data_IF_223584317964
#
_entry.id   IF_223584317964
#
_cell.length_a   1.000
_cell.length_b   1.000
_cell.length_c   1.000
_cell.angle_alpha   90.00
_cell.angle_beta   90.00
_cell.angle_gamma   90.00
#
_symmetry.space_group_name_H-M   'P 1'
#
loop_
_entity.id
_entity.type
_entity.pdbx_description
1 polymer ?
#
# COMPACT_ATOMS: atom_id res chain seq x y z
N UNK A 1 -4.61 -6.21 -28.69
CA UNK A 1 -3.97 -5.56 -27.73
C UNK A 1 -2.39 -6.61 -27.68
N UNK A 2 -1.31 -5.57 -28.03
CA UNK A 2 0.16 -6.17 -28.05
C UNK A 2 0.19 -6.88 -26.68
N UNK A 3 1.32 -7.66 -26.53
CA UNK A 3 1.63 -8.66 -24.98
C UNK A 3 2.65 -7.14 -24.63
N UNK A 4 3.11 -7.19 -23.28
CA UNK A 4 3.74 -6.41 -23.51
C UNK A 4 5.40 -7.01 -23.14
N UNK A 5 6.15 -6.73 -23.93
CA UNK A 5 7.53 -7.32 -24.41
C UNK A 5 8.58 -6.51 -23.47
N UNK A 6 9.18 -7.18 -22.59
CA UNK A 6 10.89 -6.80 -21.68
C UNK A 6 11.58 -6.23 -22.73
N UNK A 7 12.08 -5.15 -22.77
CA UNK A 7 13.56 -5.23 -23.10
C UNK A 7 14.60 -5.95 -22.64
N UNK A 8 15.83 -5.94 -23.65
CA UNK A 8 16.50 -7.03 -23.26
C UNK A 8 17.27 -6.59 -21.56
N UNK A 9 17.26 -5.15 -21.24
CA UNK A 9 17.40 -4.72 -19.35
C UNK A 9 16.94 -5.04 -18.76
N UNK A 10 15.36 -5.04 -19.25
CA UNK A 10 14.20 -5.57 -18.37
C UNK A 10 14.37 -6.80 -17.98
N UNK A 11 14.84 -7.44 -19.17
CA UNK A 11 14.52 -9.37 -18.83
C UNK A 11 15.88 -9.86 -17.97
N UNK A 12 17.62 -9.09 -18.56
CA UNK A 12 18.21 -9.03 -17.66
C UNK A 12 18.07 -8.81 -16.09
N UNK A 13 17.25 -7.98 -15.98
CA UNK A 13 16.66 -7.29 -14.30
C UNK A 13 15.86 -8.42 -13.37
N UNK A 14 14.73 -8.95 -14.55
CA UNK A 14 14.12 -9.82 -14.24
C UNK A 14 14.80 -11.66 -13.94
N UNK A 15 15.87 -11.54 -14.65
CA UNK A 15 17.03 -13.01 -14.43
C UNK A 15 17.21 -13.07 -13.13
N UNK A 16 18.13 -12.20 -12.48
CA UNK A 16 18.94 -11.68 -11.29
C UNK A 16 17.55 -12.57 -10.40
N UNK A 17 18.59 -13.22 -9.33
CA UNK A 17 17.92 -13.73 -8.23
C UNK A 17 18.18 -13.52 -7.18
N UNK A 18 17.42 -12.97 -6.09
CA UNK A 18 17.71 -12.46 -4.81
C UNK A 18 18.48 -13.46 -4.00
N UNK A 19 19.90 -12.78 -3.51
CA UNK A 19 20.64 -13.34 -2.84
C UNK A 19 20.08 -14.21 -1.35
N UNK A 20 19.92 -15.19 -0.64
CA UNK A 20 19.92 -15.81 0.48
C UNK A 20 21.04 -15.90 1.27
N UNK A 21 20.67 -16.09 2.70
CA UNK A 21 21.91 -16.57 3.66
C UNK A 21 22.36 -15.43 4.42
N UNK A 22 23.29 -15.08 5.48
CA UNK A 22 23.56 -14.03 5.91
C UNK A 22 24.18 -12.87 4.72
N UNK A 23 23.58 -12.13 5.56
CA UNK A 23 23.87 -10.56 4.45
C UNK A 23 23.80 -9.48 5.56
N UNK A 24 24.82 -8.39 5.26
CA UNK A 24 24.39 -7.27 6.03
C UNK A 24 23.86 -6.70 5.74
N UNK A 25 23.40 -5.49 6.48
CA UNK A 25 21.87 -4.72 6.19
C UNK A 25 21.69 -3.71 5.19
N UNK A 26 22.59 -2.88 4.53
CA UNK A 26 23.19 -2.84 3.52
C UNK A 26 22.87 -3.64 2.36
N UNK A 27 23.04 -4.97 1.98
CA UNK A 27 23.40 -6.08 1.17
C UNK A 27 21.64 -6.77 1.21
N UNK A 28 20.84 -6.54 2.55
CA UNK A 28 19.75 -6.75 2.79
C UNK A 28 18.73 -5.71 1.50
N UNK A 29 19.14 -4.51 1.76
CA UNK A 29 18.17 -3.64 1.41
C UNK A 29 18.33 -3.27 -0.04
N UNK A 30 19.62 -3.67 -0.87
CA UNK A 30 19.57 -4.02 -2.44
C UNK A 30 19.05 -5.26 -2.28
N UNK A 31 18.87 -6.23 -1.56
CA UNK A 31 17.94 -7.38 -2.67
C UNK A 31 16.77 -6.79 -2.13
N UNK A 32 16.47 -5.94 -1.56
CA UNK A 32 15.15 -5.75 -1.28
C UNK A 32 14.16 -4.51 -2.86
N UNK A 33 15.43 -3.88 -2.67
CA UNK A 33 15.24 -3.06 -3.94
C UNK A 33 15.06 -3.55 -4.80
N UNK A 34 16.62 -4.53 -5.49
CA UNK A 34 16.24 -5.74 -6.71
C UNK A 34 14.62 -6.02 -7.13
N UNK A 35 14.24 -6.47 -5.94
CA UNK A 35 12.65 -7.33 -5.70
C UNK A 35 11.36 -5.73 -6.19
N UNK A 36 11.48 -4.80 -5.22
CA UNK A 36 10.95 -3.55 -6.17
C UNK A 36 11.29 -3.23 -7.43
N UNK A 37 12.15 -3.23 -8.00
CA UNK A 37 12.42 -3.48 -9.25
C UNK A 37 11.68 -4.09 -10.34
N UNK A 38 11.57 -5.40 -9.93
CA UNK A 38 11.29 -6.26 -10.93
C UNK A 38 9.63 -6.56 -10.51
N UNK A 39 9.33 -6.08 -8.93
CA UNK A 39 7.64 -6.14 -8.93
C UNK A 39 6.85 -5.14 -10.13
N UNK A 40 7.77 -3.47 -10.25
CA UNK A 40 7.63 -2.18 -11.02
C UNK A 40 7.15 -3.35 -12.31
N UNK A 41 8.27 -3.66 -12.67
CA UNK A 41 8.39 -4.55 -14.17
C UNK A 41 6.98 -5.38 -14.28
N UNK A 42 7.13 -6.39 -13.56
CA UNK A 42 5.73 -7.03 -13.44
C UNK A 42 4.09 -6.09 -13.67
N UNK A 43 4.39 -5.29 -12.79
CA UNK A 43 3.23 -4.04 -12.95
C UNK A 43 2.73 -3.59 -14.16
N UNK A 44 3.82 -3.09 -14.70
CA UNK A 44 4.08 -2.31 -15.66
C UNK A 44 3.65 -3.17 -16.86
N UNK A 45 4.19 -4.57 -17.18
CA UNK A 45 3.22 -5.70 -18.00
C UNK A 45 2.04 -6.11 -17.34
N UNK A 46 1.69 -5.37 -16.49
CA UNK A 46 -0.04 -6.32 -16.14
C UNK A 46 -0.15 -7.59 -15.57
N UNK A 47 1.03 -8.17 -14.74
CA UNK A 47 1.45 -9.12 -14.64
C UNK A 47 0.98 -8.97 -12.78
N UNK A 48 -0.04 -8.70 -12.68
CA UNK A 48 -0.06 -8.10 -10.86
C UNK A 48 -0.10 -9.17 -9.76
N UNK A 49 -0.01 -10.31 -10.09
CA UNK A 49 0.06 -11.16 -9.15
C UNK A 49 1.65 -11.72 -9.39
N UNK A 50 2.16 -11.57 -9.84
CA UNK A 50 3.64 -11.51 -10.27
C UNK A 50 4.44 -10.46 -9.41
N UNK A 51 3.59 -9.47 -9.90
CA UNK A 51 4.34 -8.06 -9.10
C UNK A 51 3.95 -7.90 -7.35
N UNK A 52 2.59 -8.53 -7.22
CA UNK A 52 2.78 -8.72 -5.92
C UNK A 52 3.49 -10.10 -5.20
N UNK A 53 3.91 -10.67 -5.63
CA UNK A 53 4.75 -12.01 -5.48
C UNK A 53 6.02 -11.46 -4.94
N UNK A 54 6.56 -10.57 -5.83
CA UNK A 54 7.88 -9.83 -5.59
C UNK A 54 7.87 -8.80 -4.34
N UNK A 55 6.78 -7.71 -4.35
CA UNK A 55 6.51 -6.88 -3.10
C UNK A 55 6.29 -7.40 -1.78
N UNK A 56 5.50 -8.72 -1.57
CA UNK A 56 5.99 -9.61 -0.77
C UNK A 56 7.39 -9.75 -0.28
N UNK A 57 7.84 -10.19 -1.08
CA UNK A 57 9.07 -10.80 -1.11
C UNK A 57 10.30 -9.93 -0.21
N UNK A 58 10.12 -8.69 -0.63
CA UNK A 58 10.84 -7.10 0.01
C UNK A 58 11.04 -7.73 1.65
N UNK A 59 9.57 -8.04 2.20
CA UNK A 59 9.63 -7.43 4.00
C UNK A 59 10.61 -9.59 4.62
N UNK A 60 10.96 -10.36 3.53
CA UNK A 60 12.21 -11.09 4.11
C UNK A 60 13.27 -10.45 4.22
N UNK A 61 13.77 -9.02 3.49
CA UNK A 61 15.12 -8.08 3.97
C UNK A 61 14.66 -7.27 4.91
N UNK A 62 13.68 -6.88 4.85
CA UNK A 62 13.61 -5.27 6.05
C UNK A 62 12.43 -6.16 6.90
N UNK A 63 12.07 -7.14 7.41
CA UNK A 63 11.57 -7.39 8.45
C UNK A 63 12.49 -7.42 9.07
N UNK A 64 12.35 -7.27 10.74
CA UNK A 64 13.01 -7.75 11.86
C UNK A 64 14.37 -7.26 12.38
N UNK A 65 14.76 -6.27 10.94
CA UNK A 65 15.58 -5.42 11.20
C UNK A 65 15.43 -4.13 12.39
N UNK A 66 16.06 -4.30 13.41
CA UNK A 66 16.31 -2.95 14.20
C UNK A 66 16.92 -1.90 13.36
N UNK A 67 16.38 -0.69 14.30
CA UNK A 67 17.19 0.87 13.76
C UNK A 67 17.93 1.31 14.86
N UNK A 68 18.91 1.56 15.18
CA UNK A 68 19.59 2.43 16.14
C UNK A 68 18.61 3.36 16.97
N UNK A 69 17.98 3.11 17.84
CA UNK A 69 17.71 4.61 18.85
C UNK A 69 16.28 3.75 19.21
N UNK A 70 15.78 2.76 18.02
CA UNK A 70 14.35 2.66 18.10
C UNK A 70 14.46 1.68 19.57
N UNK A 71 13.08 1.34 20.01
CA UNK A 71 12.96 0.63 20.87
C UNK A 71 13.49 -1.03 21.15
N UNK A 72 13.61 -1.08 20.16
CA UNK A 72 13.80 -2.63 19.71
C UNK A 72 15.31 -3.32 19.78
N UNK A 73 15.85 -2.11 19.39
CA UNK A 73 17.42 -1.73 18.95
C UNK A 73 18.44 -2.78 20.25
N UNK A 74 17.77 -2.37 21.76
CA UNK A 74 17.83 -2.96 22.85
C UNK A 74 18.17 -4.76 23.03
N UNK A 75 17.48 -5.20 22.28
CA UNK A 75 16.98 -6.78 21.94
C UNK A 75 17.87 -6.97 21.34
N UNK A 76 18.53 -6.40 20.06
CA UNK A 76 19.20 -6.83 18.66
C UNK A 76 20.91 -6.76 19.76
N UNK A 77 20.90 -6.15 20.55
CA UNK A 77 22.30 -6.21 20.96
C UNK A 77 23.23 -7.72 21.12
N UNK A 78 24.12 -8.12 20.29
CA UNK A 78 24.64 -9.41 19.52
C UNK A 78 24.44 -9.93 18.08
N UNK A 79 23.17 -9.31 17.79
CA UNK A 79 23.11 -10.12 15.76
C UNK A 79 23.46 -8.24 15.41
N UNK A 80 24.85 -8.19 14.85
CA UNK A 80 25.95 -7.45 14.27
C UNK A 80 24.52 -7.25 12.98
N UNK A 81 24.30 -8.27 12.49
CA UNK A 81 23.30 -8.33 11.19
C UNK A 81 21.90 -7.65 11.00
N UNK A 82 21.12 -7.25 12.32
CA UNK A 82 20.11 -6.75 12.94
C UNK A 82 20.14 -5.58 12.83
N UNK A 83 20.94 -4.45 12.84
CA UNK A 83 21.27 -3.31 13.46
C UNK A 83 20.86 -1.92 12.25
N UNK A 84 20.88 -1.62 11.68
CA UNK A 84 20.77 -0.56 10.71
C UNK A 84 20.97 0.69 11.32
N UNK A 85 22.03 1.56 10.70
CA UNK A 85 21.70 3.12 10.97
C UNK A 85 20.87 3.79 10.90
N UNK A 86 20.98 4.82 11.16
CA UNK A 86 19.76 5.75 10.47
C UNK A 86 19.17 5.80 9.43
N UNK A 87 20.24 6.60 8.25
CA UNK A 87 20.09 6.61 7.11
C UNK A 87 19.39 5.34 6.46
N UNK A 88 20.00 4.04 6.52
CA UNK A 88 19.73 2.81 6.26
C UNK A 88 18.03 1.84 6.79
N UNK A 89 17.61 2.79 8.49
CA UNK A 89 16.18 2.71 8.65
C UNK A 89 15.38 3.71 7.74
N UNK A 90 15.49 4.90 7.70
CA UNK A 90 14.86 5.78 6.68
C UNK A 90 14.87 4.60 4.87
N UNK A 91 15.61 4.22 4.47
CA UNK A 91 16.02 3.95 3.34
C UNK A 91 14.88 2.30 3.81
N UNK A 92 14.93 1.79 4.57
CA UNK A 92 14.09 0.16 4.52
C UNK A 92 12.97 0.64 4.97
N UNK A 93 12.77 1.85 5.61
CA UNK A 93 11.19 2.33 5.86
C UNK A 93 10.42 2.99 4.56
N UNK A 94 11.20 3.79 3.83
CA UNK A 94 10.89 3.38 2.29
C UNK A 94 10.54 2.65 1.27
N UNK A 95 11.49 1.71 1.69
CA UNK A 95 10.63 0.27 0.97
C UNK A 95 9.95 -0.52 1.40
N UNK A 96 9.91 -0.29 2.34
CA UNK A 96 8.08 -1.05 3.46
C UNK A 96 7.20 -0.35 2.64
N UNK A 97 7.43 1.24 3.08
CA UNK A 97 5.73 2.02 2.54
C UNK A 97 5.39 1.75 1.02
N UNK A 98 6.76 1.83 0.27
CA UNK A 98 6.54 1.53 -1.32
C UNK A 98 6.22 0.27 -1.80
N UNK A 99 5.94 -1.01 -0.87
CA UNK A 99 5.71 -1.97 -1.37
C UNK A 99 4.88 -2.40 -0.75
N UNK A 100 3.74 -2.01 0.53
CA UNK A 100 2.19 -1.91 0.66
C UNK A 100 1.71 -1.12 -0.02
N UNK A 101 2.15 0.05 -0.61
CA UNK A 101 1.73 1.27 -1.36
C UNK A 101 1.41 0.67 -2.73
N UNK A 102 2.46 -0.21 -3.61
CA UNK A 102 2.60 -0.86 -4.69
C UNK A 102 1.72 -1.85 -4.55
N UNK A 103 1.61 -3.05 -3.26
CA UNK A 103 0.77 -4.03 -3.09
C UNK A 103 -0.69 -3.76 -3.29
N UNK A 104 -1.37 -2.79 -2.40
CA UNK A 104 -2.73 -2.04 -2.98
C UNK A 104 -3.21 -1.86 -4.01
N UNK A 105 -2.33 -1.44 -4.82
CA UNK A 105 -2.77 -1.00 -5.98
C UNK A 105 -2.63 -2.53 -7.08
N UNK A 106 -1.50 -3.45 -6.49
CA UNK A 106 -1.85 -4.93 -7.39
C UNK A 106 -3.29 -5.24 -6.80
N UNK A 107 -3.56 -5.10 -5.51
CA UNK A 107 -5.08 -5.56 -5.40
C UNK A 107 -6.08 -5.33 -5.81
N UNK A 108 -6.05 -3.99 -6.17
CA UNK A 108 -6.94 -2.97 -6.67
C UNK A 108 -7.17 -3.43 -8.21
N UNK A 109 -6.42 -3.38 -8.65
CA UNK A 109 -6.04 -4.32 -10.18
C UNK A 109 -6.15 -5.68 -10.01
N UNK A 110 -6.49 -6.38 -9.23
CA UNK A 110 -7.16 -7.95 -9.09
C UNK A 110 -8.46 -7.82 -8.45
N UNK A 111 -8.94 -6.61 -8.56
CA UNK A 111 -10.36 -6.36 -7.73
C UNK A 111 -10.51 -7.28 -6.34
N UNK A 112 -9.77 -7.14 -5.37
CA UNK A 112 -9.19 -7.21 -4.09
C UNK A 112 -9.47 -6.10 -3.39
N UNK A 113 -10.36 -5.37 -2.84
CA UNK A 113 -10.43 -4.09 -2.36
C UNK A 113 -10.09 -4.43 -0.72
N UNK A 114 -11.03 -5.53 -0.56
CA UNK A 114 -10.38 -5.54 0.96
C UNK A 114 -8.90 -5.65 1.63
N UNK A 115 -7.92 -6.18 0.62
CA UNK A 115 -6.48 -6.29 1.00
C UNK A 115 -5.82 -5.14 0.30
N UNK A 116 -6.62 -4.67 -0.41
CA UNK A 116 -5.77 -3.00 -1.07
C UNK A 116 -6.28 -2.17 0.09
N UNK A 117 -7.50 -2.05 1.05
CA UNK A 117 -7.62 -1.06 2.21
C UNK A 117 -6.35 -1.48 3.26
N UNK A 118 -6.13 -3.19 3.36
CA UNK A 118 -4.74 -3.04 4.38
C UNK A 118 -4.06 -3.02 4.22
N UNK A 119 -3.09 -3.06 3.26
CA UNK A 119 -1.91 -2.62 2.23
C UNK A 119 -2.12 -1.12 2.35
N UNK A 120 -2.91 -0.45 2.38
CA UNK A 120 -3.06 1.79 2.34
C UNK A 120 -3.19 1.76 3.94
N UNK A 121 -3.35 0.55 4.77
CA UNK A 121 -3.79 0.92 6.08
C UNK A 121 -2.25 1.11 6.71
N UNK A 122 -1.15 0.04 6.37
CA UNK A 122 0.34 -0.55 6.55
C UNK A 122 0.89 1.23 6.32
N UNK A 123 0.65 1.19 4.96
CA UNK A 123 1.27 2.93 4.23
C UNK A 123 0.99 4.24 5.61
N UNK A 124 -0.54 3.95 6.03
CA UNK A 124 -1.38 4.99 7.19
C UNK A 124 -0.90 5.04 7.75
N UNK A 125 -0.56 4.30 8.63
CA UNK A 125 0.24 3.83 9.77
C UNK A 125 1.46 4.36 10.45
N UNK A 126 2.52 4.27 8.77
CA UNK A 126 3.66 5.03 8.84
C UNK A 126 3.72 6.20 8.70
N UNK A 127 2.98 6.74 7.80
CA UNK A 127 2.62 8.16 6.95
C UNK A 127 1.18 8.92 7.07
N UNK A 128 0.74 9.42 7.60
CA UNK A 128 -0.94 8.98 7.20
C UNK A 128 -1.35 10.51 6.35
N UNK A 129 -0.05 11.43 5.90
CA UNK A 129 -0.42 12.11 4.81
C UNK A 129 -0.33 11.46 3.79
N UNK A 130 0.08 9.99 3.78
CA UNK A 130 0.47 9.68 2.17
C UNK A 130 -0.70 9.75 1.28
N UNK A 131 -0.26 10.66 0.33
CA UNK A 131 -1.46 10.78 -1.16
C UNK A 131 -1.67 10.08 -1.55
N UNK A 132 -0.54 8.86 -1.98
CA UNK A 132 -1.26 7.71 -3.20
C UNK A 132 -1.69 6.86 -2.09
N UNK A 133 -1.67 6.41 -1.00
CA UNK A 133 -2.35 5.30 0.34
C UNK A 133 -3.44 5.69 0.28
N UNK A 134 -4.12 7.12 0.74
CA UNK A 134 -5.12 7.68 0.65
C UNK A 134 -6.19 7.86 -0.57
N UNK A 135 -5.39 7.60 -1.60
CA UNK A 135 -5.91 7.95 -2.82
C UNK A 135 -6.64 5.98 -3.42
N UNK A 136 -5.39 5.35 -2.89
CA UNK A 136 -5.77 3.61 -3.06
C UNK A 136 -6.79 2.94 -2.53
N UNK A 137 -6.81 3.42 -0.72
CA UNK A 137 -7.99 3.47 0.11
C UNK A 137 -9.32 4.27 -0.42
N UNK A 138 -9.26 4.83 -0.96
CA UNK A 138 -10.46 5.73 -1.26
C UNK A 138 -11.06 4.91 -2.60
N UNK A 139 -10.54 4.51 -3.69
CA UNK A 139 -10.65 3.43 -5.13
C UNK A 139 -11.12 2.21 -4.50
N UNK A 140 -10.60 1.34 -3.11
CA UNK A 140 -11.36 0.19 -2.94
C UNK A 140 -12.17 0.55 -1.98
N UNK A 141 -12.73 1.49 -1.37
CA UNK A 141 -14.24 1.77 -0.68
C UNK A 141 -14.86 1.99 -1.89
N UNK A 142 -14.55 2.67 -2.90
CA UNK A 142 -15.42 2.81 -3.93
C UNK A 142 -16.22 1.36 -4.53
N UNK A 143 -14.75 0.72 -5.00
CA UNK A 143 -15.21 -0.59 -5.23
C UNK A 143 -16.01 -1.17 -4.42
N UNK A 144 -15.78 -1.39 -2.98
CA UNK A 144 -17.23 -1.55 -1.92
C UNK A 144 -18.57 -0.85 -2.20
N UNK A 145 -18.71 -0.17 -2.92
CA UNK A 145 -19.97 1.07 -2.36
C UNK A 145 -19.79 1.50 -1.38
N UNK A 146 -18.86 1.75 -0.75
CA UNK A 146 -18.77 2.50 0.84
C UNK A 146 -18.36 4.13 0.22
N UNK A 147 -19.01 4.74 -1.08
CA UNK A 147 -18.70 6.06 -0.82
C UNK A 147 -18.08 7.24 -0.15
N UNK A 148 -19.38 7.29 1.20
CA UNK A 148 -18.67 8.62 2.09
C UNK A 148 -17.40 8.23 2.23
N UNK A 149 -17.03 7.10 2.77
CA UNK A 149 -15.62 6.82 3.04
C UNK A 149 -14.66 6.80 1.85
N UNK A 150 -15.17 6.96 1.16
CA UNK A 150 -14.07 7.57 -0.24
C UNK A 150 -13.81 8.96 -0.81
N UNK A 151 -15.24 9.57 -0.68
CA UNK A 151 -15.40 10.69 -0.51
C UNK A 151 -14.01 12.20 0.59
N UNK A 152 -14.35 11.27 1.78
CA UNK A 152 -13.42 11.45 2.84
C UNK A 152 -11.89 11.76 2.67
N UNK A 153 -12.08 10.25 2.20
CA UNK A 153 -10.12 10.41 1.89
C UNK A 153 -9.45 11.04 0.89
N UNK A 154 -10.83 11.29 -0.30
CA UNK A 154 -10.31 11.98 -1.39
C UNK A 154 -10.04 13.31 -0.90
N UNK A 155 -10.87 13.73 -0.07
CA UNK A 155 -10.89 15.57 0.63
C UNK A 155 -9.60 15.72 1.23
N UNK A 156 -8.97 14.85 2.50
CA UNK A 156 -8.14 14.75 2.99
C UNK A 156 -6.86 14.85 1.88
N UNK A 157 -6.88 14.05 1.01
CA UNK A 157 -5.72 13.91 -0.04
C UNK A 157 -5.60 14.98 -0.85
N UNK A 158 -6.69 15.76 -0.97
CA UNK A 158 -6.81 17.04 -1.63
C UNK A 158 -6.18 18.36 -0.86
N UNK A 159 -6.36 17.86 0.09
CA UNK A 159 -5.99 19.38 1.19
C UNK A 159 -4.31 19.45 1.32
N UNK A 160 -3.86 18.14 1.24
CA UNK A 160 -2.23 17.97 0.57
C UNK A 160 -1.91 18.47 -0.81
N UNK A 161 -2.78 17.76 -1.86
CA UNK A 161 -2.21 17.87 -3.18
C UNK A 161 -3.30 18.46 -4.09
N UNK A 162 -4.04 20.04 -3.82
CA UNK A 162 -4.96 20.78 -4.18
C UNK A 162 -5.06 20.52 -5.76
N UNK A 163 -4.09 20.37 -6.40
CA UNK A 163 -4.23 20.49 -8.25
C UNK A 163 -3.35 18.61 -8.67
N UNK A 164 -3.99 17.74 -7.41
CA UNK A 164 -3.47 16.52 -8.10
C UNK A 164 -4.70 16.04 -8.93
N UNK A 165 -4.30 15.76 -10.24
CA UNK A 165 -5.54 14.96 -11.25
C UNK A 165 -5.82 14.38 -11.38
N UNK A 166 -5.48 12.83 -10.27
CA UNK A 166 -5.61 11.78 -10.08
C UNK A 166 -6.90 11.53 -9.05
N UNK A 167 -6.26 12.25 -7.48
CA UNK A 167 -7.51 12.60 -6.89
C UNK A 167 -9.16 13.16 -6.98
N UNK A 168 -8.74 14.23 -8.37
CA UNK A 168 -10.23 14.93 -8.61
C UNK A 168 -10.86 14.37 -9.52
N UNK A 169 -9.92 13.34 -10.18
CA UNK A 169 -10.77 12.43 -11.35
C UNK A 169 -11.57 11.06 -10.09
N UNK A 170 -10.65 10.74 -9.57
CA UNK A 170 -11.51 9.68 -8.46
C UNK A 170 -12.61 10.10 -8.06
N UNK A 171 -12.33 11.80 -7.30
CA UNK A 171 -13.60 11.88 -6.56
C UNK A 171 -14.48 12.28 -7.25
N UNK A 172 -14.64 12.67 -8.68
CA UNK A 172 -15.95 12.80 -9.68
C UNK A 172 -16.30 11.48 -9.94
N UNK A 173 -15.48 10.03 -9.64
CA UNK A 173 -15.97 8.93 -10.16
C UNK A 173 -17.07 8.29 -9.20
N UNK A 174 -16.03 8.72 -7.30
CA UNK A 174 -17.38 8.64 -6.65
C UNK A 174 -18.70 9.15 -6.34
N UNK A 175 -18.49 10.12 -6.90
CA UNK A 175 -19.98 11.47 -7.00
C UNK A 175 -20.29 10.96 -8.18
N UNK A 176 -20.18 10.33 -9.03
CA UNK A 176 -20.87 9.91 -9.67
C UNK A 176 -21.58 8.48 -9.23
N UNK A 177 -21.02 7.59 -8.75
CA UNK A 177 -21.17 6.18 -8.62
C UNK A 177 -22.01 6.35 -7.34
N UNK A 178 -22.22 7.44 -6.66
CA UNK A 178 -22.80 7.36 -5.36
C UNK A 178 -24.49 7.94 -5.44
N UNK A 179 -24.12 8.91 -7.22
CA UNK A 179 -25.83 9.28 -7.30
C UNK A 179 -26.42 7.98 -8.42
N UNK A 180 -25.97 7.09 -8.72
CA UNK A 180 -26.13 5.83 -9.51
C UNK A 180 -26.89 4.94 -8.05
N UNK A 181 -26.33 5.09 -7.16
CA UNK A 181 -26.53 3.69 -5.93
C UNK A 181 -27.09 4.71 -4.68
N UNK A 182 -27.97 5.29 -4.92
CA UNK A 182 -28.33 6.47 -3.63
C UNK A 182 -28.36 5.69 -2.50
N UNK A 183 -29.18 4.23 -2.83
CA UNK A 183 -29.99 3.17 -2.01
C UNK A 183 -28.67 2.61 -1.27
N UNK A 184 -27.35 3.02 -1.68
CA UNK A 184 -26.25 1.96 -0.80
C UNK A 184 -26.00 2.79 0.76
N UNK A 185 -25.66 4.51 0.52
CA UNK A 185 -25.37 5.22 1.65
C UNK A 185 -26.91 5.25 2.14
N UNK A 186 -27.64 5.69 1.54
CA UNK A 186 -29.03 5.36 2.32
C UNK A 186 -29.24 4.85 3.53
N UNK A 187 -29.09 3.25 2.85
CA UNK A 187 -29.64 1.51 3.88
C UNK A 187 -28.69 1.82 4.78
N UNK A 188 -27.13 2.52 4.75
CA UNK A 188 -25.71 2.48 5.94
C UNK A 188 -26.59 3.75 6.65
N UNK A 189 -26.87 4.54 6.44
CA UNK A 189 -27.57 6.16 7.40
C UNK A 189 -28.70 5.29 7.98
N UNK A 190 -29.56 4.85 7.43
CA UNK A 190 -30.81 4.14 8.07
C UNK A 190 -30.37 2.98 8.97
N UNK A 191 -29.84 2.08 8.71
CA UNK A 191 -29.02 1.17 9.41
C UNK A 191 -28.25 1.63 10.54
N UNK A 192 -27.44 2.62 10.62
CA UNK A 192 -26.60 3.72 11.84
C UNK A 192 -27.35 4.23 12.78
N UNK A 193 -28.78 4.65 11.97
CA UNK A 193 -29.56 5.69 12.86
C UNK A 193 -30.32 4.08 14.16
N UNK A 194 -30.86 3.22 12.86
CA UNK A 194 -31.63 2.09 14.03
C UNK A 194 -30.49 1.69 14.99
N UNK A 195 -29.30 0.98 14.74
CA UNK A 195 -28.33 1.39 16.06
C UNK A 195 -28.18 1.77 16.84
N UNK A 196 -28.54 3.14 16.91
CA UNK A 196 -28.49 4.25 17.45
C UNK A 196 -29.73 4.42 18.78
N UNK A 197 -30.77 3.82 17.97
CA UNK A 197 -32.19 4.22 18.84
C UNK A 197 -32.15 2.51 19.59
N UNK A 198 -31.79 1.34 19.06
CA UNK A 198 -31.66 0.30 19.63
C UNK A 198 -30.62 0.36 20.88
N UNK A 199 -29.64 1.05 20.73
CA UNK A 199 -28.36 1.26 21.74
C UNK A 199 -29.06 1.85 23.31
N UNK A 200 -30.11 2.48 23.08
CA UNK A 200 -30.61 3.15 24.35
C UNK A 200 -31.58 2.52 25.46
N UNK A 201 -31.44 1.14 25.71
CA UNK A 201 -31.92 0.67 26.59
C UNK A 201 -31.03 -0.55 27.53
N UNK A 202 -30.31 -0.27 27.59
CA UNK A 202 -28.92 -0.62 28.72
C UNK A 202 -28.25 0.22 29.40
N UNK A 203 -29.18 0.94 30.29
CA UNK A 203 -28.54 2.19 31.24
C UNK A 203 -28.87 0.76 32.40
#
# INVERSE_FOLDING_TARGET
MSAYSFTPDESDLLSRKPRLGTLTVGEKIAEADLLKQQGNLYFKAGLFKKANQHYVKIFLYVNGLSVAGDGMSSYAKGAANASASESEGVAITQLKVAAHSNMAMCHLKLDNPDKAIEQADKVLAIAPGHVKALLRKAQAYRQKGKYTLAKDLLREALVVEPKNAALRSELKQVLEDAQLHPEVDEMKAKMTNMFNKAGGIYK
#
